data_IF_434522236884
#
_entry.id   IF_434522236884
#
_cell.length_a   1.000
_cell.length_b   1.000
_cell.length_c   1.000
_cell.angle_alpha   90.00
_cell.angle_beta   90.00
_cell.angle_gamma   90.00
#
_symmetry.space_group_name_H-M   'P 1'
#
loop_
_entity.id
_entity.type
_entity.pdbx_description
1 polymer ?
#
# COMPACT_ATOMS: atom_id res chain seq x y z
N UNK A 1 -54.31 -7.89 2.07
CA UNK A 1 -53.79 -8.11 1.49
C UNK A 1 -52.40 -8.05 1.40
N UNK A 2 -51.74 -8.91 2.06
CA UNK A 2 -49.84 -8.57 2.28
C UNK A 2 -49.15 -8.62 0.62
N UNK A 3 -48.74 -7.83 0.43
CA UNK A 3 -47.87 -7.90 -0.89
C UNK A 3 -46.47 -8.86 -0.69
N UNK A 4 -46.84 -10.24 -1.54
CA UNK A 4 -45.83 -11.30 -1.53
C UNK A 4 -44.23 -10.20 -2.21
N UNK A 5 -43.52 -9.54 -1.22
CA UNK A 5 -42.07 -9.18 -2.21
C UNK A 5 -41.84 -10.18 -2.54
N UNK A 6 -41.21 -10.23 -3.86
CA UNK A 6 -40.37 -11.59 -4.86
C UNK A 6 -39.11 -11.14 -5.22
N UNK A 7 -37.69 -12.25 -4.59
CA UNK A 7 -36.51 -11.34 -5.15
C UNK A 7 -35.49 -10.80 -3.75
N UNK A 8 -36.15 -10.59 -2.90
CA UNK A 8 -35.46 -10.40 -1.46
C UNK A 8 -34.02 -11.04 -1.63
N UNK A 9 -34.58 -12.81 -1.25
CA UNK A 9 -33.08 -13.89 -1.17
C UNK A 9 -32.20 -13.54 -2.45
N UNK A 10 -32.84 -12.76 -3.30
CA UNK A 10 -31.68 -13.10 -4.56
C UNK A 10 -30.87 -11.91 -4.26
N UNK A 11 -31.43 -10.97 -3.72
CA UNK A 11 -30.81 -9.76 -3.60
C UNK A 11 -29.79 -9.95 -2.14
N UNK A 12 -30.18 -10.69 -0.88
CA UNK A 12 -29.53 -10.89 -0.32
C UNK A 12 -28.13 -11.64 -0.64
N UNK A 13 -28.48 -12.75 -1.51
CA UNK A 13 -27.30 -13.36 -2.23
C UNK A 13 -26.31 -12.68 -3.11
N UNK A 14 -26.85 -11.44 -3.91
CA UNK A 14 -25.70 -10.50 -4.80
C UNK A 14 -25.17 -9.83 -4.18
N UNK A 15 -25.70 -8.89 -2.91
CA UNK A 15 -24.99 -8.18 -1.54
C UNK A 15 -23.87 -9.28 -1.42
N UNK A 16 -24.28 -10.43 -0.67
CA UNK A 16 -22.76 -11.33 -0.51
C UNK A 16 -22.11 -11.33 -0.82
N UNK A 17 -22.24 -11.80 -2.51
CA UNK A 17 -21.14 -12.08 -2.77
C UNK A 17 -20.34 -10.69 -3.82
N UNK A 18 -21.32 -10.08 -3.78
CA UNK A 18 -20.21 -8.42 -3.83
C UNK A 18 -19.26 -8.18 -2.65
N UNK A 19 -20.18 -8.28 -1.20
CA UNK A 19 -18.74 -8.02 -0.30
C UNK A 19 -17.89 -8.66 -0.58
N UNK A 20 -18.03 -10.34 -0.96
CA UNK A 20 -16.97 -10.71 -0.23
C UNK A 20 -16.20 -10.71 -1.84
N UNK A 21 -16.56 -10.23 -3.04
CA UNK A 21 -15.25 -9.88 -3.86
C UNK A 21 -14.73 -8.64 -3.33
N UNK A 22 -15.41 -7.94 -2.77
CA UNK A 22 -14.50 -6.42 -2.39
C UNK A 22 -13.96 -6.82 -1.53
N UNK A 23 -14.31 -7.75 -0.46
CA UNK A 23 -13.45 -8.17 1.08
C UNK A 23 -11.95 -8.73 0.52
N UNK A 24 -12.39 -9.52 -0.73
CA UNK A 24 -11.07 -10.48 -1.14
C UNK A 24 -10.32 -9.87 -2.10
N UNK A 25 -10.71 -9.66 -3.05
CA UNK A 25 -10.31 -9.22 -4.53
C UNK A 25 -9.60 -7.77 -4.31
N UNK A 26 -10.92 -7.32 -4.81
CA UNK A 26 -10.41 -5.85 -4.66
C UNK A 26 -9.60 -4.82 -3.50
N UNK A 27 -10.05 -5.13 -2.06
CA UNK A 27 -8.97 -4.53 -1.25
C UNK A 27 -7.92 -5.52 -1.33
N UNK A 28 -6.99 -6.17 -1.75
CA UNK A 28 -6.03 -6.89 -1.95
C UNK A 28 -5.17 -6.24 -3.19
N UNK A 29 -5.66 -5.94 -4.19
CA UNK A 29 -5.55 -5.45 -5.60
C UNK A 29 -4.81 -4.08 -5.34
N UNK A 30 -6.27 -3.25 -4.56
CA UNK A 30 -5.99 -2.06 -3.84
C UNK A 30 -4.59 -1.24 -3.36
N UNK A 31 -4.42 -2.44 -2.10
CA UNK A 31 -3.58 -2.50 -1.25
C UNK A 31 -1.91 -2.83 -1.88
N UNK A 32 -2.30 -3.54 -3.08
CA UNK A 32 -0.81 -4.04 -3.91
C UNK A 32 -0.57 -2.70 -4.82
N UNK A 33 -2.18 -1.92 -5.15
CA UNK A 33 -1.20 -0.82 -6.35
C UNK A 33 -0.79 0.04 -5.21
N UNK A 34 -1.54 0.79 -4.23
CA UNK A 34 -0.84 1.76 -3.20
C UNK A 34 0.35 1.10 -2.75
N UNK A 35 0.59 0.21 -2.24
CA UNK A 35 2.63 -0.06 -2.40
C UNK A 35 2.85 -0.06 -3.16
N UNK A 36 2.80 -0.35 -4.27
CA UNK A 36 3.80 0.22 -5.74
C UNK A 36 3.85 1.33 -5.47
N UNK A 37 2.89 2.36 -5.77
CA UNK A 37 3.17 3.29 -6.16
C UNK A 37 4.26 4.20 -4.94
N UNK A 38 3.41 4.19 -3.22
CA UNK A 38 4.46 4.09 -2.38
C UNK A 38 5.78 3.72 -2.11
N UNK A 39 6.00 2.35 -2.40
CA UNK A 39 7.16 1.93 -2.76
C UNK A 39 8.01 2.27 -3.74
N UNK A 40 7.94 2.64 -4.78
CA UNK A 40 8.25 3.20 -5.92
C UNK A 40 8.82 4.74 -5.61
N UNK A 41 7.85 5.40 -5.10
CA UNK A 41 8.26 7.10 -4.42
C UNK A 41 9.30 6.63 -3.73
N UNK A 42 9.28 5.98 -2.52
CA UNK A 42 10.11 5.71 -1.81
C UNK A 42 11.99 5.27 -2.55
N UNK A 43 11.52 4.39 -3.30
CA UNK A 43 12.82 4.10 -4.06
C UNK A 43 13.68 4.61 -4.67
N UNK A 44 13.02 6.30 -5.01
CA UNK A 44 13.13 7.27 -5.71
C UNK A 44 14.18 8.29 -4.72
N UNK A 45 13.74 8.50 -2.93
CA UNK A 45 14.24 9.06 -2.06
C UNK A 45 15.43 7.74 -1.27
N UNK A 46 15.12 6.60 -1.94
CA UNK A 46 16.24 5.52 -0.77
C UNK A 46 17.75 6.07 -1.26
N UNK A 47 18.49 6.40 -0.40
CA UNK A 47 20.11 6.54 -0.93
C UNK A 47 20.73 5.24 -1.22
N UNK A 48 21.59 5.43 -2.82
CA UNK A 48 22.50 4.21 -2.98
C UNK A 48 23.69 4.24 -3.58
N UNK A 49 24.70 3.21 -2.29
CA UNK A 49 25.66 3.43 -1.67
C UNK A 49 26.33 1.59 -2.99
N UNK A 50 25.99 0.86 -2.43
CA UNK A 50 26.25 -0.88 -2.91
C UNK A 50 25.02 -1.14 -3.69
N UNK A 51 23.77 -0.51 -3.93
CA UNK A 51 22.59 -1.21 -3.75
C UNK A 51 21.56 -2.29 -3.46
N UNK A 52 22.58 -2.23 -2.49
CA UNK A 52 22.31 -3.66 -1.17
C UNK A 52 20.86 -2.89 -0.28
N UNK A 53 20.69 -1.52 -0.13
CA UNK A 53 19.58 -1.04 0.76
C UNK A 53 18.30 -1.18 -0.47
N UNK A 54 18.47 -0.30 -1.17
CA UNK A 54 17.61 -0.57 -2.37
C UNK A 54 17.21 -1.53 -2.75
N UNK A 55 18.05 -2.66 -2.86
CA UNK A 55 16.99 -4.07 -3.27
C UNK A 55 16.80 -4.70 -2.35
N UNK A 56 16.84 -4.38 -0.81
CA UNK A 56 16.66 -5.22 -0.03
C UNK A 56 14.72 -4.43 0.38
N UNK A 57 14.29 -3.54 -0.48
CA UNK A 57 12.88 -3.54 -0.55
C UNK A 57 12.11 -4.72 -0.33
N UNK A 58 10.97 -5.05 0.83
CA UNK A 58 10.29 -6.05 0.88
C UNK A 58 8.69 -5.03 0.59
N UNK A 59 7.77 -5.71 0.20
CA UNK A 59 6.43 -5.34 0.57
C UNK A 59 5.16 -6.40 0.93
N UNK A 60 4.69 -6.25 1.94
CA UNK A 60 3.91 -6.90 2.78
C UNK A 60 2.27 -7.07 2.85
N UNK A 61 1.38 -7.90 2.54
CA UNK A 61 -0.19 -7.53 2.88
C UNK A 61 -0.20 -8.37 4.12
N UNK A 62 -1.26 -8.33 4.65
CA UNK A 62 -1.97 -9.34 5.79
C UNK A 62 -3.08 -8.97 5.73
N UNK A 63 -4.02 -10.19 5.46
CA UNK A 63 -5.74 -10.08 5.82
C UNK A 63 -6.14 -10.44 7.17
N UNK A 64 -6.22 -9.98 8.26
CA UNK A 64 -6.84 -9.87 9.64
C UNK A 64 -8.29 -9.79 9.71
N UNK A 65 -9.10 -10.81 9.14
CA UNK A 65 -10.53 -10.73 8.94
C UNK A 65 -11.03 -9.11 8.30
N UNK A 66 -11.48 -8.37 8.55
CA UNK A 66 -12.37 -7.21 7.66
C UNK A 66 -11.03 -6.15 7.82
N UNK A 67 -9.84 -6.38 8.46
CA UNK A 67 -8.55 -5.18 8.37
C UNK A 67 -7.23 -6.16 7.43
N UNK A 68 -7.48 -5.10 5.94
CA UNK A 68 -5.74 -5.38 5.09
C UNK A 68 -5.25 -4.48 5.49
N UNK A 69 -3.75 -5.07 6.16
CA UNK A 69 -2.66 -4.09 6.14
C UNK A 69 -1.79 -4.43 5.42
N UNK A 70 -1.22 -3.46 4.69
CA UNK A 70 0.07 -2.86 3.83
C UNK A 70 0.91 -2.92 4.20
N UNK A 71 2.35 -3.22 3.88
CA UNK A 71 3.68 -2.81 4.40
C UNK A 71 4.38 -2.39 3.40
N UNK A 72 5.47 -1.50 3.61
CA UNK A 72 6.63 -1.29 2.99
C UNK A 72 7.63 -1.22 3.62
N UNK A 73 8.94 -1.92 3.64
CA UNK A 73 9.99 -1.75 4.19
C UNK A 73 11.42 -2.39 3.72
N UNK A 74 12.46 -2.23 4.70
CA UNK A 74 13.82 -3.07 3.78
C UNK A 74 14.65 -4.13 4.80
N UNK A 75 14.80 -5.11 4.28
CA UNK A 75 15.74 -6.06 4.99
C UNK A 75 17.14 -5.65 5.17
N UNK A 76 17.12 -4.62 5.20
CA UNK A 76 18.46 -4.32 5.50
C UNK A 76 19.14 -3.63 6.66
N UNK A 77 19.83 -4.14 7.78
CA UNK A 77 19.45 -3.86 9.45
C UNK A 77 20.03 -2.57 9.35
N UNK A 78 20.74 -1.61 8.64
CA UNK A 78 20.99 -0.64 8.97
C UNK A 78 20.26 0.70 7.88
N UNK A 79 18.77 0.10 7.80
CA UNK A 79 17.89 0.90 7.18
C UNK A 79 17.58 1.71 7.88
N UNK A 80 17.12 1.29 9.25
CA UNK A 80 16.65 2.78 10.40
C UNK A 80 17.59 3.71 10.33
N UNK A 81 19.18 3.59 10.73
CA UNK A 81 20.16 4.58 10.51
C UNK A 81 20.03 5.46 9.28
N UNK A 82 19.78 4.60 8.17
CA UNK A 82 19.88 5.60 6.99
C UNK A 82 18.60 6.35 7.27
N UNK A 83 17.58 5.79 7.35
CA UNK A 83 16.39 6.48 7.46
C UNK A 83 15.90 7.67 8.34
N UNK A 84 16.56 7.70 9.69
CA UNK A 84 16.69 8.53 10.35
C UNK A 84 16.92 9.51 10.60
N UNK A 85 16.55 11.01 10.76
CA UNK A 85 16.86 12.07 10.43
C UNK A 85 17.74 12.74 11.21
N UNK A 86 18.24 12.25 12.24
CA UNK A 86 18.95 12.54 13.64
C UNK A 86 20.46 12.11 12.63
N UNK A 87 20.63 11.33 12.16
CA UNK A 87 21.71 10.71 11.96
C UNK A 87 22.56 11.58 10.55
N UNK A 88 23.54 12.46 10.85
CA UNK A 88 24.01 13.62 9.57
C UNK A 88 24.64 12.02 8.69
N UNK A 89 24.03 12.43 7.38
CA UNK A 89 24.61 11.15 6.28
C UNK A 89 24.97 12.47 5.42
N UNK A 90 25.72 12.25 4.37
CA UNK A 90 26.20 12.85 2.99
C UNK A 90 25.61 11.80 1.74
N UNK A 91 24.63 12.11 1.02
CA UNK A 91 23.97 11.39 -0.10
C UNK A 91 24.76 11.46 -1.38
N UNK A 92 25.00 10.37 -2.36
CA UNK A 92 25.77 10.54 -4.09
C UNK A 92 24.68 10.98 -4.69
N UNK A 93 23.54 10.29 -4.63
CA UNK A 93 22.20 10.63 -5.06
C UNK A 93 21.51 11.64 -4.75
N UNK A 94 21.05 12.94 -5.58
CA UNK A 94 20.76 14.39 -5.69
C UNK A 94 19.21 14.09 -5.19
N UNK A 95 18.64 12.64 -5.12
CA UNK A 95 17.23 12.60 -4.76
C UNK A 95 16.73 12.17 -3.43
N UNK A 96 18.01 11.50 -2.99
CA UNK A 96 18.16 10.89 -1.71
C UNK A 96 17.77 11.56 -0.68
N UNK A 97 16.87 11.12 0.02
CA UNK A 97 16.45 11.95 1.79
C UNK A 97 16.02 10.73 2.70
N UNK A 98 16.66 11.88 3.95
CA UNK A 98 15.69 11.58 5.02
C UNK A 98 14.46 11.10 5.36
N UNK A 99 14.10 10.06 5.64
CA UNK A 99 12.73 9.64 5.90
C UNK A 99 12.23 9.04 4.74
N UNK A 100 12.81 8.28 3.29
CA UNK A 100 12.57 8.25 2.78
C UNK A 100 11.11 7.13 2.40
N UNK A 101 11.10 6.38 3.58
CA UNK A 101 9.36 5.46 3.30
C UNK A 101 8.88 7.00 3.90
N UNK A 102 8.69 7.65 5.01
CA UNK A 102 7.30 8.20 5.60
C UNK A 102 7.02 9.04 4.17
N UNK A 103 8.29 10.63 3.19
CA UNK A 103 7.96 11.17 2.69
C UNK A 103 7.77 10.65 1.33
N UNK A 104 8.09 9.26 0.95
CA UNK A 104 8.22 8.37 -0.50
C UNK A 104 6.21 7.98 -0.02
N UNK A 105 5.42 7.81 0.54
CA UNK A 105 3.85 7.92 1.22
C UNK A 105 3.60 8.72 1.16
N UNK A 106 3.97 9.88 1.63
CA UNK A 106 3.35 11.40 1.79
C UNK A 106 3.04 12.35 0.46
N UNK A 107 4.20 12.02 -0.10
CA UNK A 107 4.20 12.80 -1.56
C UNK A 107 3.17 12.04 -2.86
N UNK A 108 3.14 10.84 -1.89
CA UNK A 108 2.01 9.81 -3.13
C UNK A 108 0.76 10.06 -2.80
N UNK A 109 0.58 10.16 -1.31
CA UNK A 109 -1.13 10.43 -0.71
C UNK A 109 -1.94 10.46 -1.46
N UNK A 110 -1.91 11.20 -2.17
CA UNK A 110 -3.13 11.55 -3.96
C UNK A 110 -3.28 10.24 -4.94
N UNK A 111 -2.08 9.96 -5.53
CA UNK A 111 -2.60 8.74 -6.05
C UNK A 111 -2.66 7.54 -5.58
N UNK A 112 -2.08 7.51 -4.39
CA UNK A 112 -2.71 6.05 -3.74
C UNK A 112 -4.46 6.55 -3.43
N UNK A 113 -4.52 7.20 -2.64
CA UNK A 113 -6.02 7.62 -2.66
C UNK A 113 -6.95 7.38 -4.11
N UNK A 114 -6.33 7.49 -5.33
CA UNK A 114 -7.00 7.93 -6.22
C UNK A 114 -7.29 6.61 -6.99
N UNK A 115 -6.03 5.51 -6.29
CA UNK A 115 -5.53 4.10 -7.15
C UNK A 115 -6.78 3.35 -6.15
N UNK A 116 -6.80 3.60 -4.99
CA UNK A 116 -7.66 2.43 -4.27
C UNK A 116 -8.68 2.97 -4.81
N UNK A 117 -9.64 4.29 -4.49
CA UNK A 117 -10.55 4.28 -5.44
C UNK A 117 -10.76 3.76 -6.70
N UNK A 118 -10.22 3.83 -7.10
CA UNK A 118 -10.25 3.10 -8.24
C UNK A 118 -10.62 1.33 -8.37
N UNK A 119 -9.77 0.70 -7.59
CA UNK A 119 -9.49 -0.45 -7.39
C UNK A 119 -10.77 -1.01 -6.77
N UNK A 120 -11.52 -0.36 -5.97
CA UNK A 120 -12.57 -0.73 -5.08
C UNK A 120 -13.71 -0.32 -6.36
N UNK A 121 -13.78 0.45 -6.99
CA UNK A 121 -15.14 0.44 -8.11
C UNK A 121 -15.11 -0.46 -9.08
N UNK A 122 -13.93 -1.17 -9.40
CA UNK A 122 -14.05 -2.48 -10.38
C UNK A 122 -14.36 -3.70 -10.21
#
# INVERSE_FOLDING_TARGET
>A
MGIKVKGISQAKKNLNALVGDIQGRKVVRAMQSALIIGGSQATLYTPIDTSTLINSQFREITVNGNRVTGRVGYSANYAAYVHDPSVPQNFRRATARKEFLTKGFDDTRRQIDAVIKKELSL
#
